data_IF_356245737614
#
_entry.id   IF_356245737614
#
_cell.length_a   1.000
_cell.length_b   1.000
_cell.length_c   1.000
_cell.angle_alpha   90.00
_cell.angle_beta   90.00
_cell.angle_gamma   90.00
#
_symmetry.space_group_name_H-M   'P 1'
#
loop_
_entity.id
_entity.type
_entity.pdbx_description
1 polymer ?
#
# COMPACT_ATOMS: atom_id res chain seq x y z
N UNK A 1 13.63 -5.59 -27.87
CA UNK A 1 13.52 -4.95 -27.12
C UNK A 1 11.99 -4.50 -27.37
N UNK A 2 11.38 -4.21 -26.55
CA UNK A 2 9.94 -3.43 -26.71
C UNK A 2 10.00 -2.23 -26.32
N UNK A 3 9.28 -1.66 -26.93
CA UNK A 3 9.44 0.09 -27.53
C UNK A 3 9.18 0.47 -25.96
N UNK A 4 9.06 -0.08 -24.78
CA UNK A 4 8.21 0.96 -23.67
C UNK A 4 9.16 1.02 -22.26
N UNK A 5 10.80 0.47 -22.53
CA UNK A 5 12.05 0.68 -21.90
C UNK A 5 11.38 -0.26 -20.61
N UNK A 6 12.58 -0.17 -19.31
CA UNK A 6 12.09 -1.30 -18.19
C UNK A 6 11.36 -0.45 -17.15
N UNK A 7 10.62 -1.33 -16.48
CA UNK A 7 9.48 -0.71 -15.75
C UNK A 7 9.91 -0.33 -14.49
N UNK A 8 10.03 0.85 -13.90
CA UNK A 8 10.91 1.39 -13.06
C UNK A 8 10.12 1.54 -11.97
N UNK A 9 8.68 2.28 -12.36
CA UNK A 9 7.62 2.37 -11.61
C UNK A 9 6.04 1.78 -11.74
N UNK A 10 5.58 1.20 -11.01
CA UNK A 10 4.10 1.23 -11.30
C UNK A 10 3.07 1.25 -10.32
N UNK A 11 2.03 2.05 -10.06
CA UNK A 11 1.31 2.50 -9.33
C UNK A 11 1.79 3.28 -7.73
N UNK A 12 3.27 4.36 -8.40
CA UNK A 12 3.91 4.98 -7.43
C UNK A 12 4.71 4.08 -6.85
N UNK A 13 4.75 2.46 -6.55
CA UNK A 13 5.50 1.70 -6.51
C UNK A 13 7.10 1.72 -6.87
N UNK A 14 8.10 1.64 -6.55
CA UNK A 14 9.43 1.40 -6.95
C UNK A 14 9.47 -0.20 -7.39
N UNK A 15 10.15 -0.06 -9.13
CA UNK A 15 10.05 -1.72 -9.53
C UNK A 15 11.75 -2.05 -9.72
N UNK A 16 12.07 -2.92 -9.51
CA UNK A 16 13.52 -3.60 -9.89
C UNK A 16 13.26 -4.93 -10.47
N UNK A 17 13.38 -4.68 -11.85
CA UNK A 17 13.71 -5.87 -12.28
C UNK A 17 14.74 -6.42 -12.61
N UNK A 18 14.84 -7.85 -12.39
CA UNK A 18 16.42 -8.86 -12.57
C UNK A 18 16.48 -10.06 -12.82
N UNK A 19 17.34 -11.00 -12.96
CA UNK A 19 17.80 -12.26 -13.29
C UNK A 19 17.26 -13.11 -12.28
N UNK A 20 16.49 -12.90 -10.76
CA UNK A 20 15.95 -13.33 -9.87
C UNK A 20 14.64 -13.13 -10.33
N UNK A 21 14.01 -12.28 -10.72
CA UNK A 21 12.64 -11.68 -10.98
C UNK A 21 12.52 -10.43 -10.73
N UNK A 22 11.19 -9.78 -10.37
CA UNK A 22 10.63 -8.40 -10.42
C UNK A 22 10.50 -8.40 -8.78
N UNK A 23 11.15 -7.32 -8.42
CA UNK A 23 11.67 -7.15 -6.82
C UNK A 23 10.39 -5.40 -6.79
N UNK A 24 9.54 -5.30 -5.71
CA UNK A 24 8.93 -4.50 -5.56
C UNK A 24 9.30 -3.24 -4.57
N UNK A 25 10.41 -2.50 -4.53
CA UNK A 25 10.80 -1.29 -3.37
C UNK A 25 9.37 -0.47 -3.31
N UNK A 26 9.20 -0.77 -2.10
CA UNK A 26 7.92 0.08 -0.97
C UNK A 26 8.48 1.36 -0.18
N UNK A 27 9.74 1.73 0.21
CA UNK A 27 9.88 2.69 0.87
C UNK A 27 9.66 4.10 0.59
N UNK A 28 9.27 4.38 -0.98
CA UNK A 28 9.61 6.16 -0.95
C UNK A 28 7.87 5.91 -0.68
N UNK A 29 7.05 4.59 -0.79
CA UNK A 29 5.32 4.89 -0.94
C UNK A 29 4.90 4.76 0.19
N UNK A 30 6.05 4.33 1.12
CA UNK A 30 5.50 3.96 2.98
C UNK A 30 5.93 5.33 3.40
N UNK A 31 6.78 6.05 2.67
CA UNK A 31 7.04 7.05 3.53
C UNK A 31 6.48 8.39 2.95
N UNK A 32 5.92 8.57 2.13
CA UNK A 32 4.51 9.46 0.70
C UNK A 32 3.42 8.91 1.75
N UNK A 33 2.96 7.94 2.75
CA UNK A 33 1.96 7.39 2.90
C UNK A 33 2.15 8.46 4.44
N UNK A 34 2.94 7.61 5.23
CA UNK A 34 3.42 8.24 6.78
C UNK A 34 3.55 9.86 6.65
N UNK A 35 3.84 10.54 5.24
CA UNK A 35 4.14 12.09 5.34
C UNK A 35 2.38 12.79 5.01
N UNK A 36 1.60 11.92 3.98
CA UNK A 36 -0.10 12.50 3.98
C UNK A 36 -0.66 12.43 5.66
N UNK A 37 -0.50 11.58 5.85
CA UNK A 37 -1.48 11.37 7.20
C UNK A 37 -0.53 12.07 8.61
N UNK A 38 0.29 13.01 8.27
CA UNK A 38 1.27 13.44 9.42
C UNK A 38 1.80 12.49 10.15
N UNK A 39 1.89 11.12 9.99
CA UNK A 39 2.82 10.07 10.52
C UNK A 39 4.22 9.80 10.53
N UNK A 40 5.08 11.30 10.33
CA UNK A 40 6.45 10.85 10.31
C UNK A 40 7.25 10.93 11.34
N UNK A 41 6.72 11.26 12.23
CA UNK A 41 7.55 10.82 14.21
C UNK A 41 6.65 9.68 14.71
N UNK A 42 6.06 8.88 14.04
CA UNK A 42 5.41 8.15 14.58
C UNK A 42 6.09 6.94 15.16
N UNK A 43 6.25 6.21 16.31
CA UNK A 43 6.83 5.42 16.82
C UNK A 43 6.67 4.04 16.11
N UNK A 44 7.53 3.57 15.81
CA UNK A 44 7.68 1.96 15.14
C UNK A 44 7.24 0.86 16.21
N UNK A 45 5.74 0.45 15.17
CA UNK A 45 5.33 -1.16 15.96
C UNK A 45 6.08 -2.30 15.75
N UNK A 46 6.57 -3.16 16.58
CA UNK A 46 7.10 -3.77 16.65
C UNK A 46 6.20 -5.28 15.99
N UNK A 47 4.80 -4.74 16.32
CA UNK A 47 4.08 -6.17 16.08
C UNK A 47 3.77 -5.72 14.82
N UNK A 48 3.51 -6.65 13.67
CA UNK A 48 3.08 -6.24 12.44
C UNK A 48 1.23 -6.47 12.48
N UNK A 49 1.11 -5.76 11.81
CA UNK A 49 -0.38 -5.33 11.42
C UNK A 49 -1.15 -6.85 10.66
N UNK A 50 -1.98 -7.64 11.20
CA UNK A 50 -2.70 -8.67 10.38
C UNK A 50 -2.62 -8.36 9.18
N UNK A 51 -1.78 -9.88 8.26
CA UNK A 51 -2.30 -9.46 6.47
C UNK A 51 -3.55 -9.79 6.43
N UNK A 52 -4.92 -10.29 7.77
CA UNK A 52 -5.75 -10.81 6.96
C UNK A 52 -6.66 -9.82 7.76
N UNK A 53 -7.59 -8.93 7.11
CA UNK A 53 -8.81 -8.24 7.58
C UNK A 53 -9.84 -8.89 7.78
N UNK A 54 -10.16 -9.17 9.40
CA UNK A 54 -11.17 -9.69 9.48
C UNK A 54 -12.52 -8.75 9.42
N UNK A 55 -13.44 -8.96 8.74
CA UNK A 55 -14.66 -8.21 8.73
C UNK A 55 -15.80 -8.79 9.47
N UNK A 56 -16.30 -7.89 10.40
CA UNK A 56 -17.28 -9.04 10.71
C UNK A 56 -18.57 -7.88 10.54
N UNK A 57 -19.81 -8.49 10.68
CA UNK A 57 -20.86 -7.75 10.58
C UNK A 57 -20.95 -6.66 11.73
N UNK A 58 -21.38 -5.23 11.13
CA UNK A 58 -21.93 -4.73 12.49
C UNK A 58 -23.11 -4.55 12.59
N UNK A 59 -23.79 -5.47 13.53
CA UNK A 59 -25.08 -5.19 14.26
C UNK A 59 -25.97 -3.91 14.31
N UNK A 60 -24.79 -2.76 14.80
CA UNK A 60 -25.61 -1.67 15.71
C UNK A 60 -25.02 -0.71 14.42
N UNK A 61 -24.38 -0.70 13.40
CA UNK A 61 -24.16 -0.02 12.36
C UNK A 61 -25.17 0.62 11.41
N UNK A 62 -25.52 2.07 11.04
CA UNK A 62 -26.29 2.49 9.88
C UNK A 62 -26.16 2.25 8.58
N UNK A 63 -27.06 1.60 8.37
CA UNK A 63 -26.67 1.30 6.47
C UNK A 63 -26.31 2.01 5.74
N UNK A 64 -25.01 2.09 5.10
CA UNK A 64 -24.67 3.15 4.17
C UNK A 64 -24.69 2.15 2.32
N UNK A 65 -25.13 2.92 2.34
CA UNK A 65 -25.80 2.45 0.19
C UNK A 65 -24.32 3.14 -0.27
N UNK A 66 -23.58 1.73 -0.65
CA UNK A 66 -22.56 2.37 -1.78
C UNK A 66 -22.60 3.11 -2.69
N UNK A 67 -23.76 3.76 -3.44
CA UNK A 67 -23.93 4.60 -4.37
C UNK A 67 -23.53 5.86 -4.15
N UNK A 68 -24.04 6.36 -2.40
CA UNK A 68 -24.06 7.72 -2.50
C UNK A 68 -22.50 8.39 -2.25
N UNK A 69 -21.55 7.84 -2.37
CA UNK A 69 -20.39 8.52 -2.64
C UNK A 69 -19.80 8.79 -4.26
#
# INVERSE_FOLDING_TARGET
MSLMGELQFFLGLQIKQGPEGTIVHQAKYTRDILKKFDMGDSKPMTTPMSTNTVLDADEDGEAVDQKEF
#
